data_IF_174343288133
#
_entry.id   IF_174343288133
#
_cell.length_a   1.000
_cell.length_b   1.000
_cell.length_c   1.000
_cell.angle_alpha   90.00
_cell.angle_beta   90.00
_cell.angle_gamma   90.00
#
_symmetry.space_group_name_H-M   'P 1'
#
loop_
_entity.id
_entity.type
_entity.pdbx_description
1 polymer ?
#
# COMPACT_ATOMS: atom_id res chain seq x y z
N UNK A 1 12.06 52.56 3.58
CA UNK A 1 13.28 52.76 2.71
C UNK A 1 13.70 51.28 2.34
N UNK A 2 13.26 51.03 1.15
CA UNK A 2 13.25 49.92 0.43
C UNK A 2 14.85 49.59 0.35
N UNK A 3 15.64 48.46 0.60
CA UNK A 3 16.95 47.91 0.36
C UNK A 3 16.45 46.62 0.18
N UNK A 4 16.14 46.70 -1.16
CA UNK A 4 15.98 44.97 -1.72
C UNK A 4 16.90 44.38 -1.97
N UNK A 5 16.67 42.87 -1.48
CA UNK A 5 17.61 41.44 -1.00
C UNK A 5 18.23 41.07 -1.72
N UNK A 6 18.73 42.23 -2.77
CA UNK A 6 19.18 41.28 -4.24
C UNK A 6 20.06 40.52 -4.33
N UNK A 7 20.84 40.23 -3.55
CA UNK A 7 22.23 39.41 -3.41
C UNK A 7 21.85 38.33 -2.60
N UNK A 8 21.15 37.92 -1.66
CA UNK A 8 20.61 36.96 -0.95
C UNK A 8 19.77 36.12 -1.47
N UNK A 9 19.10 37.03 -2.82
CA UNK A 9 17.63 36.53 -3.64
C UNK A 9 18.28 35.86 -5.08
N UNK A 10 19.56 36.35 -5.30
CA UNK A 10 20.50 35.65 -6.86
C UNK A 10 20.47 34.46 -6.88
N UNK A 11 20.00 33.76 -8.04
CA UNK A 11 19.97 32.50 -8.24
C UNK A 11 21.57 31.41 -8.06
N UNK A 12 22.67 32.61 -8.77
CA UNK A 12 24.31 31.92 -8.32
C UNK A 12 24.39 31.79 -7.28
N UNK A 13 23.50 32.46 -6.06
CA UNK A 13 23.69 32.47 -4.45
C UNK A 13 23.20 31.34 -3.83
N UNK A 14 21.37 30.86 -4.37
CA UNK A 14 20.84 30.32 -3.66
C UNK A 14 20.75 29.39 -3.99
N UNK A 15 20.89 28.86 -5.77
CA UNK A 15 21.09 27.74 -6.38
C UNK A 15 21.53 26.19 -5.96
N UNK A 16 23.26 26.15 -5.41
CA UNK A 16 23.90 25.34 -5.30
C UNK A 16 23.05 24.78 -3.62
N UNK A 17 22.34 25.13 -3.10
CA UNK A 17 21.95 24.57 -1.70
C UNK A 17 20.18 24.15 -2.50
N UNK A 18 19.94 24.84 -3.31
CA UNK A 18 18.24 24.23 -3.66
C UNK A 18 18.56 22.92 -4.71
N UNK A 19 19.67 22.66 -5.18
CA UNK A 19 19.85 21.50 -5.90
C UNK A 19 20.30 20.56 -4.92
N UNK A 20 21.28 20.61 -3.77
CA UNK A 20 21.73 19.95 -2.84
C UNK A 20 20.50 19.48 -1.71
N UNK A 21 19.39 20.39 -1.44
CA UNK A 21 18.32 20.00 -0.74
C UNK A 21 17.55 19.19 -1.77
N UNK A 22 17.43 19.03 -3.07
CA UNK A 22 16.92 18.41 -3.81
C UNK A 22 17.65 17.20 -4.40
N UNK A 23 18.75 17.05 -3.80
CA UNK A 23 19.57 15.58 -3.91
C UNK A 23 19.43 14.35 -2.60
N UNK A 24 19.17 15.85 -1.72
CA UNK A 24 19.15 15.17 -0.11
C UNK A 24 17.86 14.40 0.10
N UNK A 25 16.83 15.46 -0.36
CA UNK A 25 15.27 14.90 -0.89
C UNK A 25 15.35 13.20 -1.20
N UNK A 26 15.93 13.63 -2.95
CA UNK A 26 15.72 12.34 -3.48
C UNK A 26 16.41 10.92 -2.62
N UNK A 27 17.52 10.75 -1.82
CA UNK A 27 18.75 10.21 -1.31
C UNK A 27 17.81 9.93 -0.30
N UNK A 28 16.91 10.75 0.61
CA UNK A 28 16.25 10.35 1.39
C UNK A 28 14.61 9.14 1.43
N UNK A 29 14.69 9.82 -0.15
CA UNK A 29 12.78 8.78 -0.28
C UNK A 29 13.58 7.85 -0.38
N UNK A 30 14.83 7.50 -1.23
CA UNK A 30 15.05 6.33 -1.89
C UNK A 30 15.29 5.20 -0.48
N UNK A 31 16.23 5.90 0.25
CA UNK A 31 16.55 5.19 1.29
C UNK A 31 15.36 4.88 2.53
N UNK A 32 14.39 5.53 2.35
CA UNK A 32 13.25 5.51 2.93
C UNK A 32 11.84 4.37 2.48
N UNK A 33 11.82 4.65 1.42
CA UNK A 33 11.53 3.15 0.08
C UNK A 33 12.16 2.02 0.57
N UNK A 34 13.77 1.90 0.75
CA UNK A 34 14.73 0.69 0.76
C UNK A 34 14.42 -0.15 2.07
N UNK A 35 14.12 1.03 2.88
CA UNK A 35 14.48 0.74 4.19
C UNK A 35 12.35 0.36 4.97
N UNK A 36 11.54 0.31 4.64
CA UNK A 36 10.72 0.62 4.40
C UNK A 36 9.89 -1.06 3.69
N UNK A 37 10.19 -1.28 2.36
CA UNK A 37 10.95 -2.68 2.05
C UNK A 37 11.12 -3.69 2.13
N UNK A 38 12.44 -3.49 2.97
CA UNK A 38 12.84 -4.66 3.81
C UNK A 38 11.90 -4.90 4.72
N UNK A 39 11.32 -4.05 5.80
CA UNK A 39 10.70 -4.10 6.55
C UNK A 39 9.35 -5.19 6.18
N UNK A 40 8.47 -4.67 4.90
CA UNK A 40 7.40 -4.97 4.23
C UNK A 40 7.49 -6.63 3.82
N UNK A 41 8.95 -6.75 3.24
CA UNK A 41 9.45 -8.43 2.61
C UNK A 41 9.65 -9.11 4.13
N UNK A 42 10.28 -8.72 4.99
CA UNK A 42 9.95 -9.09 6.36
C UNK A 42 8.56 -10.33 6.55
N UNK A 43 7.85 -9.49 6.60
CA UNK A 43 6.19 -9.81 6.86
C UNK A 43 5.88 -11.12 5.79
N UNK A 44 5.40 -11.98 6.25
CA UNK A 44 4.69 -13.24 5.75
C UNK A 44 3.63 -13.45 5.51
N UNK A 45 2.33 -13.34 4.63
CA UNK A 45 1.35 -13.76 4.33
C UNK A 45 1.11 -15.00 4.62
N UNK A 46 -0.07 -14.88 5.85
CA UNK A 46 -0.49 -16.23 6.33
C UNK A 46 -1.66 -16.34 6.96
N UNK A 47 -2.48 -17.78 6.26
CA UNK A 47 -3.56 -18.00 6.28
C UNK A 47 -3.51 -19.63 6.91
N UNK A 48 -4.84 -19.74 7.98
CA UNK A 48 -5.15 -20.97 8.25
C UNK A 48 -5.12 -22.21 7.34
N UNK A 49 -6.27 -21.32 6.18
CA UNK A 49 -6.88 -22.10 5.07
C UNK A 49 -6.36 -21.35 3.83
N UNK A 50 -6.63 -22.07 2.91
CA UNK A 50 -6.36 -21.62 1.57
C UNK A 50 -7.25 -20.40 0.93
N UNK A 51 -6.45 -19.70 1.15
CA UNK A 51 -7.56 -18.28 0.79
C UNK A 51 -8.21 -17.91 -1.19
N UNK A 52 -9.02 -18.21 -1.21
CA UNK A 52 -9.22 -18.33 -2.45
C UNK A 52 -8.69 -17.16 -3.41
N UNK A 53 -8.54 -16.97 -4.69
CA UNK A 53 -7.62 -16.23 -5.81
C UNK A 53 -8.56 -14.96 -5.09
N UNK A 54 -9.08 -14.59 -5.20
CA UNK A 54 -9.78 -13.28 -5.20
C UNK A 54 -9.81 -12.42 -3.97
N UNK A 55 -10.06 -13.46 -3.13
CA UNK A 55 -9.70 -12.37 -1.80
C UNK A 55 -8.49 -12.35 -1.41
N UNK A 56 -7.55 -13.65 -1.95
CA UNK A 56 -5.63 -13.07 -1.59
C UNK A 56 -5.51 -11.67 -2.59
N UNK A 57 -6.37 -11.45 -3.97
CA UNK A 57 -5.56 -10.17 -4.46
C UNK A 57 -6.54 -9.49 -3.47
N UNK A 58 -7.60 -9.78 -3.44
CA UNK A 58 -8.23 -7.33 -2.94
C UNK A 58 -7.26 -7.50 -1.09
N UNK A 59 -6.89 -8.78 -0.47
CA UNK A 59 -6.27 -8.76 0.34
C UNK A 59 -4.52 -8.00 0.25
N UNK A 60 -4.19 -9.00 -0.41
CA UNK A 60 -2.45 -8.24 -0.81
C UNK A 60 -2.69 -7.07 -1.40
N UNK A 61 -3.40 -6.66 -2.51
CA UNK A 61 -3.25 -4.75 -2.90
C UNK A 61 -3.82 -3.87 -2.07
N UNK A 62 -4.68 -4.25 -0.50
CA UNK A 62 -4.99 -3.66 0.54
C UNK A 62 -3.80 -3.29 0.99
N UNK A 63 -2.60 -4.64 1.46
CA UNK A 63 -1.11 -4.39 1.93
C UNK A 63 -0.49 -3.64 1.19
N UNK A 64 -0.25 -3.92 -0.23
CA UNK A 64 0.39 -2.56 -1.00
C UNK A 64 0.21 -1.31 -0.65
N UNK A 65 -1.24 -1.00 -0.95
CA UNK A 65 -1.60 0.34 -0.63
C UNK A 65 -1.76 0.91 0.83
N UNK A 66 -1.85 0.17 1.77
CA UNK A 66 -1.49 0.75 3.15
C UNK A 66 0.31 0.46 3.39
N UNK A 67 1.13 -0.06 2.60
CA UNK A 67 2.10 0.29 2.76
C UNK A 67 2.19 1.23 2.16
N UNK A 68 2.30 1.72 0.85
CA UNK A 68 2.98 3.19 -0.05
C UNK A 68 2.34 4.17 0.98
N UNK A 69 0.50 4.23 1.60
CA UNK A 69 0.34 5.56 1.81
C UNK A 69 0.97 5.41 3.15
N UNK A 70 1.59 4.45 4.32
CA UNK A 70 1.69 4.51 5.46
C UNK A 70 3.20 5.42 5.21
N UNK A 71 4.30 4.54 4.24
CA UNK A 71 5.62 4.87 4.45
C UNK A 71 5.33 6.79 3.60
N UNK A 72 4.62 7.21 2.76
CA UNK A 72 4.42 8.48 2.36
C UNK A 72 4.10 9.25 3.65
N UNK A 73 3.00 8.74 4.38
CA UNK A 73 2.67 9.83 5.30
C UNK A 73 4.02 9.88 6.06
N UNK A 74 4.63 8.72 6.81
CA UNK A 74 5.34 8.73 8.05
C UNK A 74 6.23 9.60 6.95
N UNK A 75 6.99 9.65 5.89
CA UNK A 75 7.92 10.72 5.26
C UNK A 75 7.68 12.31 5.29
N UNK A 76 6.70 12.30 4.91
CA UNK A 76 5.51 13.79 4.73
C UNK A 76 5.49 14.36 5.96
N UNK A 77 5.23 13.49 7.44
CA UNK A 77 5.09 13.96 8.90
C UNK A 77 6.78 14.69 9.28
N UNK A 78 7.55 13.79 8.92
CA UNK A 78 8.80 13.80 9.10
C UNK A 78 9.30 15.10 8.68
N UNK A 79 9.27 15.27 7.41
CA UNK A 79 9.78 16.65 6.46
C UNK A 79 8.81 17.75 7.39
N UNK A 80 7.65 17.61 7.31
CA UNK A 80 6.36 18.64 8.11
C UNK A 80 7.01 19.08 9.57
N UNK A 81 7.41 18.05 10.47
CA UNK A 81 8.16 18.49 11.68
C UNK A 81 9.11 19.40 11.12
N UNK A 82 10.12 19.04 10.91
CA UNK A 82 11.88 19.73 10.39
C UNK A 82 11.25 21.01 10.18
N UNK A 83 10.26 21.32 9.37
CA UNK A 83 9.64 22.43 8.09
C UNK A 83 9.41 23.00 9.71
N UNK A 84 8.44 22.80 10.41
CA UNK A 84 7.31 23.58 11.13
C UNK A 84 8.99 24.11 12.91
N UNK A 85 9.57 23.11 13.22
CA UNK A 85 11.07 23.48 13.83
C UNK A 85 12.13 24.48 13.50
N UNK A 86 12.31 24.54 11.99
CA UNK A 86 12.73 25.24 11.40
C UNK A 86 12.27 26.75 11.70
N UNK A 87 11.14 26.87 11.03
CA UNK A 87 10.22 28.19 11.33
C UNK A 87 10.13 28.60 12.73
N UNK A 88 9.87 27.85 13.74
CA UNK A 88 9.37 27.89 15.29
C UNK A 88 10.39 28.41 15.61
N UNK A 89 11.64 27.82 15.80
CA UNK A 89 13.16 28.14 16.09
C UNK A 89 13.57 29.04 15.82
N UNK A 90 13.06 30.24 14.32
CA UNK A 90 13.79 30.95 14.11
C UNK A 90 14.91 31.01 13.57
N UNK A 91 15.50 29.90 13.32
CA UNK A 91 16.72 29.23 12.81
C UNK A 91 17.42 30.09 11.77
N UNK A 92 17.91 30.57 11.71
CA UNK A 92 18.83 31.15 10.59
C UNK A 92 19.50 30.82 9.56
N UNK A 93 19.28 31.15 8.51
CA UNK A 93 19.21 30.17 7.00
C UNK A 93 21.06 31.16 7.04
N UNK A 94 21.97 29.97 6.69
CA UNK A 94 23.34 30.30 6.29
C UNK A 94 23.86 31.44 4.74
N UNK A 95 22.63 31.09 3.77
CA UNK A 95 22.74 32.19 2.90
C UNK A 95 21.95 34.08 3.37
N UNK A 96 21.44 33.58 4.66
CA UNK A 96 20.52 35.24 4.76
C UNK A 96 19.15 35.26 4.34
N UNK A 97 18.53 33.96 3.67
CA UNK A 97 17.28 34.39 2.76
C UNK A 97 15.94 34.54 4.09
N UNK A 98 16.56 34.22 5.18
CA UNK A 98 15.55 34.69 5.89
C UNK A 98 15.25 35.53 7.12
N UNK A 99 16.58 35.48 7.60
CA UNK A 99 17.27 36.82 8.05
C UNK A 99 18.57 37.65 7.94
N UNK A 100 18.54 38.31 7.78
CA UNK A 100 19.57 38.83 7.65
C UNK A 100 20.34 39.81 8.96
N UNK A 101 21.48 39.56 8.96
CA UNK A 101 22.47 40.18 10.35
C UNK A 101 22.77 41.51 9.77
N UNK A 102 22.92 42.65 10.74
CA UNK A 102 22.74 44.03 10.68
C UNK A 102 23.45 44.57 11.74
N UNK A 103 24.71 45.42 11.88
CA UNK A 103 25.23 46.30 12.94
C UNK A 103 25.14 47.55 12.25
N UNK A 104 24.48 48.00 14.01
CA UNK A 104 24.21 49.01 14.07
C UNK A 104 24.54 49.91 15.70
N UNK A 105 25.34 50.90 15.71
CA UNK A 105 25.88 50.87 17.31
C UNK A 105 26.52 49.78 17.81
N UNK A 106 27.34 48.98 16.98
CA UNK A 106 28.16 47.93 18.00
C UNK A 106 27.23 47.28 18.12
N UNK A 107 25.71 46.79 18.04
CA UNK A 107 24.95 45.99 18.02
C UNK A 107 24.66 44.94 16.89
N UNK A 108 24.46 43.90 17.03
CA UNK A 108 23.82 43.06 16.35
C UNK A 108 22.26 42.94 16.00
N UNK A 109 21.77 43.55 14.70
CA UNK A 109 20.32 43.12 14.79
C UNK A 109 19.79 41.92 13.64
N UNK A 110 18.69 41.30 14.12
CA UNK A 110 18.65 39.85 13.02
C UNK A 110 17.52 40.60 12.26
N UNK A 111 17.12 41.19 11.39
CA UNK A 111 16.05 41.77 10.49
C UNK A 111 15.26 40.63 9.23
N UNK A 112 14.38 40.00 9.22
CA UNK A 112 13.55 39.61 8.82
C UNK A 112 13.64 40.11 7.65
N UNK A 113 13.77 39.14 6.26
CA UNK A 113 13.62 39.43 4.82
C UNK A 113 12.02 39.51 4.51
N UNK A 114 12.16 40.51 3.07
CA UNK A 114 10.67 40.04 2.69
C UNK A 114 10.82 40.15 1.20
N UNK A 115 9.90 39.21 0.93
CA UNK A 115 9.65 38.48 -0.53
C UNK A 115 7.68 38.81 -1.07
N UNK A 116 8.49 40.23 -1.75
CA UNK A 116 7.04 41.14 -1.99
C UNK A 116 6.10 41.51 -0.82
N UNK A 117 5.18 40.84 -0.56
CA UNK A 117 4.40 41.48 0.68
C UNK A 117 4.54 40.68 2.01
N UNK A 118 5.62 39.57 2.22
CA UNK A 118 5.47 38.51 2.34
C UNK A 118 6.87 38.65 3.45
N UNK A 119 6.58 38.78 4.79
CA UNK A 119 7.60 38.31 5.38
C UNK A 119 8.07 37.19 6.34
N UNK A 120 9.13 37.23 6.38
CA UNK A 120 9.81 35.47 6.74
C UNK A 120 9.63 35.36 8.18
N UNK A 121 8.98 36.58 8.76
CA UNK A 121 8.96 36.58 10.30
C UNK A 121 7.41 35.87 10.79
N UNK A 122 7.01 36.01 9.68
CA UNK A 122 5.55 35.69 9.78
C UNK A 122 5.03 34.71 8.84
N UNK A 123 5.69 33.95 7.94
CA UNK A 123 5.92 32.75 7.33
C UNK A 123 6.91 32.36 7.03
N UNK A 124 7.39 30.96 6.86
CA UNK A 124 8.17 30.40 6.40
C UNK A 124 8.04 30.37 5.06
N UNK A 125 6.77 30.50 4.35
CA UNK A 125 6.51 30.01 2.55
C UNK A 125 6.78 31.12 1.96
N UNK A 126 7.27 32.31 2.20
CA UNK A 126 7.49 33.33 1.54
C UNK A 126 8.54 32.93 0.39
N UNK A 127 8.03 33.17 -0.83
CA UNK A 127 8.66 33.01 -2.04
C UNK A 127 8.79 34.58 -3.04
N UNK A 128 9.87 34.32 -4.17
CA UNK A 128 9.35 35.51 -4.67
C UNK A 128 10.22 34.41 -6.33
N UNK A 129 9.86 35.18 -7.51
CA UNK A 129 10.47 34.05 -8.95
C UNK A 129 11.84 34.17 -8.35
N UNK A 130 12.62 33.16 -8.79
CA UNK A 130 14.04 33.26 -8.61
C UNK A 130 14.60 34.06 -10.29
N UNK A 131 15.63 34.53 -10.00
CA UNK A 131 16.49 35.39 -10.77
C UNK A 131 18.15 35.69 -10.85
N UNK A 132 18.72 35.81 -12.16
CA UNK A 132 19.67 36.38 -11.56
C UNK A 132 19.96 37.92 -11.83
N UNK A 133 20.81 38.68 -11.56
CA UNK A 133 20.90 39.89 -11.44
C UNK A 133 22.17 40.84 -11.62
N UNK A 134 22.01 41.47 -12.16
CA UNK A 134 23.62 42.42 -12.41
C UNK A 134 24.00 42.97 -11.08
N UNK A 135 24.60 42.68 -10.30
CA UNK A 135 25.41 43.05 -8.80
C UNK A 135 24.96 44.78 -8.66
N UNK A 136 25.39 45.43 -10.38
CA UNK A 136 26.05 46.56 -10.23
C UNK A 136 24.45 47.78 -10.04
N UNK A 137 23.42 47.25 -10.75
CA UNK A 137 22.80 47.64 -11.32
C UNK A 137 21.62 47.01 -10.83
N UNK A 138 21.32 46.01 -10.26
CA UNK A 138 19.68 45.88 -9.29
C UNK A 138 19.00 45.40 -10.73
N UNK A 139 19.23 45.09 -12.22
CA UNK A 139 18.58 44.45 -12.80
C UNK A 139 18.32 43.06 -13.04
N UNK A 140 17.16 42.81 -13.33
CA UNK A 140 16.92 41.22 -13.53
C UNK A 140 17.54 40.71 -14.84
N UNK A 141 18.48 39.79 -15.12
CA UNK A 141 19.20 39.52 -16.31
C UNK A 141 18.53 38.01 -16.81
N UNK A 142 18.25 37.83 -16.03
CA UNK A 142 17.01 36.18 -16.54
C UNK A 142 16.23 35.53 -15.23
N UNK A 143 15.22 35.57 -15.61
CA UNK A 143 13.94 34.80 -14.74
C UNK A 143 14.23 33.24 -14.92
N UNK A 144 14.62 32.18 -13.67
CA UNK A 144 14.47 30.83 -14.29
C UNK A 144 13.38 30.29 -14.16
N UNK A 145 12.32 30.31 -15.34
CA UNK A 145 11.12 29.39 -15.27
C UNK A 145 11.36 28.19 -14.39
N UNK A 146 10.09 28.19 -13.15
CA UNK A 146 9.95 27.21 -12.38
C UNK A 146 10.61 27.37 -10.95
N UNK A 147 11.93 28.01 -11.18
CA UNK A 147 12.41 28.53 -9.28
C UNK A 147 11.93 29.32 -8.85
N UNK A 148 11.42 29.21 -7.35
CA UNK A 148 11.76 30.30 -6.35
C UNK A 148 12.30 30.42 -5.61
N UNK A 149 13.20 31.56 -5.02
CA UNK A 149 13.62 31.80 -3.90
C UNK A 149 13.00 32.36 -2.61
N UNK A 150 13.16 32.29 -1.53
CA UNK A 150 12.62 32.13 -0.60
C UNK A 150 13.12 32.36 0.76
N UNK A 151 12.29 32.58 1.92
CA UNK A 151 12.93 32.52 3.40
C UNK A 151 13.83 31.38 3.56
N UNK A 152 13.43 29.91 3.24
CA UNK A 152 14.47 28.65 3.34
C UNK A 152 14.21 28.02 2.08
N UNK A 153 15.37 27.38 1.74
CA UNK A 153 15.48 26.59 0.62
C UNK A 153 14.82 25.60 0.58
N UNK A 154 14.45 24.95 1.71
CA UNK A 154 13.09 24.30 1.58
C UNK A 154 11.62 24.45 1.18
N UNK A 155 11.15 25.57 1.69
CA UNK A 155 10.11 26.25 1.35
C UNK A 155 10.19 26.66 -0.26
N UNK A 156 11.11 27.32 -0.33
CA UNK A 156 11.13 27.46 -1.97
C UNK A 156 11.07 26.51 -3.25
N UNK A 157 12.35 25.59 -2.75
CA UNK A 157 11.78 24.41 -3.53
C UNK A 157 11.08 23.53 -3.64
N UNK A 158 10.40 23.46 -2.46
CA UNK A 158 9.01 22.39 -2.33
C UNK A 158 7.71 23.25 -3.63
N UNK A 159 7.81 24.98 -3.49
CA UNK A 159 7.25 26.03 -4.34
C UNK A 159 7.48 26.05 -5.95
N UNK A 160 8.47 25.14 -6.14
CA UNK A 160 9.18 25.34 -7.47
C UNK A 160 8.52 23.98 -7.62
N UNK A 161 8.83 24.19 -9.74
CA UNK A 161 8.58 23.15 -10.46
C UNK A 161 9.86 23.25 -11.58
N UNK A 162 9.43 21.82 -12.86
CA UNK A 162 10.15 21.41 -12.92
C UNK A 162 10.10 22.19 -14.26
N UNK A 163 9.60 23.22 -14.52
CA UNK A 163 9.45 23.91 -16.39
C UNK A 163 11.13 24.09 -16.50
N UNK A 164 12.21 24.66 -16.26
CA UNK A 164 13.92 24.74 -16.52
C UNK A 164 14.25 23.54 -16.93
N UNK A 165 13.94 22.16 -16.16
CA UNK A 165 14.57 21.28 -16.53
C UNK A 165 14.34 20.41 -17.68
N UNK A 166 12.97 20.39 -18.03
CA UNK A 166 12.65 20.05 -19.39
C UNK A 166 12.96 20.94 -20.68
N UNK A 167 13.72 22.33 -20.33
CA UNK A 167 13.68 23.08 -21.62
C UNK A 167 15.25 23.61 -21.77
N UNK A 168 15.53 23.08 -22.99
CA UNK A 168 17.06 23.16 -23.10
C UNK A 168 17.62 24.23 -23.18
N UNK A 169 16.73 25.74 -23.45
CA UNK A 169 17.20 26.73 -23.89
C UNK A 169 17.02 27.37 -22.58
N UNK A 170 16.65 26.91 -21.33
CA UNK A 170 16.99 27.81 -20.35
C UNK A 170 17.88 27.02 -19.19
N UNK A 171 18.46 25.74 -19.98
CA UNK A 171 19.68 25.48 -18.99
C UNK A 171 20.76 25.54 -19.86
N UNK A 172 21.02 26.13 -21.02
CA UNK A 172 21.51 26.87 -21.67
C UNK A 172 22.04 28.03 -21.61
N UNK A 173 21.22 28.47 -21.42
CA UNK A 173 20.98 30.27 -20.45
C UNK A 173 21.67 30.08 -19.18
N UNK A 174 21.16 28.95 -18.47
CA UNK A 174 21.63 29.00 -17.05
C UNK A 174 23.47 28.53 -17.06
N UNK A 175 23.83 28.00 -18.29
CA UNK A 175 25.44 27.67 -18.24
C UNK A 175 26.04 28.92 -18.70
N UNK A 176 25.69 29.78 -19.43
CA UNK A 176 26.38 31.41 -19.73
C UNK A 176 27.02 32.06 -18.44
N UNK A 177 25.59 32.02 -17.31
CA UNK A 177 25.95 32.62 -16.48
C UNK A 177 26.50 32.06 -14.91
N UNK A 178 26.56 30.76 -14.88
CA UNK A 178 27.43 29.49 -14.00
C UNK A 178 28.50 29.31 -14.06
N UNK A 179 29.40 30.29 -15.24
CA UNK A 179 30.96 30.08 -15.56
C UNK A 179 31.60 28.80 -15.35
N UNK A 180 30.76 27.73 -15.69
CA UNK A 180 31.30 26.38 -15.16
C UNK A 180 32.43 25.72 -15.92
N UNK A 181 33.85 25.75 -15.50
CA UNK A 181 35.25 25.19 -16.46
C UNK A 181 35.10 23.86 -15.73
N UNK A 182 34.97 22.78 -16.41
CA UNK A 182 34.28 22.54 -18.02
C UNK A 182 32.84 22.94 -18.01
N UNK A 183 32.32 23.58 -19.29
CA UNK A 183 30.64 23.64 -19.36
C UNK A 183 30.48 22.38 -18.88
N UNK A 184 29.16 22.72 -18.19
CA UNK A 184 28.48 21.82 -17.31
C UNK A 184 27.32 21.06 -18.88
N UNK A 185 27.75 19.49 -19.21
CA UNK A 185 27.33 18.87 -20.06
C UNK A 185 25.76 18.61 -19.30
N UNK A 186 25.02 18.87 -19.58
CA UNK A 186 23.80 18.73 -18.53
C UNK A 186 22.40 18.83 -19.64
N UNK A 187 21.67 17.82 -19.78
CA UNK A 187 20.98 18.00 -20.99
C UNK A 187 19.77 18.08 -20.38
N UNK A 188 18.18 18.63 -20.81
CA UNK A 188 16.69 18.38 -20.60
C UNK A 188 16.23 17.57 -20.44
N UNK A 189 15.48 17.23 -19.71
CA UNK A 189 14.71 16.25 -19.22
C UNK A 189 13.78 15.79 -20.81
N UNK A 190 13.29 14.74 -21.32
CA UNK A 190 12.74 14.10 -22.19
C UNK A 190 10.97 14.21 -22.47
N UNK A 191 11.00 15.19 -22.30
CA UNK A 191 8.82 15.67 -22.27
C UNK A 191 8.37 14.50 -23.30
N UNK A 192 8.90 13.75 -24.14
CA UNK A 192 8.30 13.17 -24.47
C UNK A 192 8.13 11.95 -23.66
N UNK A 193 8.70 11.39 -22.82
CA UNK A 193 8.94 10.22 -22.22
C UNK A 193 7.56 10.14 -20.76
N UNK A 194 6.47 9.18 -20.67
CA UNK A 194 5.56 9.49 -19.66
C UNK A 194 6.10 9.66 -18.30
N UNK A 195 6.00 11.08 -17.73
CA UNK A 195 5.44 11.06 -16.47
C UNK A 195 4.80 11.07 -15.89
N UNK A 196 4.04 10.62 -14.53
CA UNK A 196 2.98 11.12 -13.71
C UNK A 196 3.20 12.48 -13.38
N UNK A 197 4.19 13.28 -14.01
CA UNK A 197 4.17 14.78 -13.48
C UNK A 197 4.35 15.75 -14.49
N UNK A 198 3.45 16.59 -14.30
CA UNK A 198 3.99 18.00 -15.48
C UNK A 198 4.69 18.71 -14.90
N UNK A 199 5.18 19.46 -16.37
CA UNK A 199 6.46 20.03 -16.03
C UNK A 199 6.27 21.27 -15.01
N UNK A 200 5.19 21.60 -15.06
CA UNK A 200 4.85 22.67 -14.21
C UNK A 200 4.00 22.29 -12.94
N UNK A 201 4.36 21.03 -12.63
CA UNK A 201 3.90 20.22 -11.08
C UNK A 201 4.99 20.67 -10.03
N UNK A 202 4.43 21.44 -8.90
CA UNK A 202 5.24 21.73 -7.69
C UNK A 202 6.19 20.25 -7.41
N UNK A 203 7.37 20.53 -6.90
CA UNK A 203 8.28 19.81 -6.11
C UNK A 203 7.49 18.92 -5.60
N UNK A 204 6.70 19.83 -4.31
CA UNK A 204 5.69 19.60 -3.25
C UNK A 204 4.80 18.12 -3.47
N UNK A 205 4.09 18.47 -4.87
CA UNK A 205 2.46 17.64 -5.44
C UNK A 205 3.73 16.38 -5.70
N UNK A 206 5.11 16.34 -6.29
CA UNK A 206 5.74 15.09 -6.79
C UNK A 206 6.42 14.55 -5.68
N UNK A 207 6.63 15.32 -4.26
CA UNK A 207 7.21 14.17 -2.96
C UNK A 207 5.52 13.81 -1.85
N UNK A 208 4.53 14.46 -3.06
CA UNK A 208 3.42 13.56 -2.36
C UNK A 208 3.06 12.28 -2.58
N UNK A 209 3.73 11.64 -3.46
CA UNK A 209 3.86 10.09 -3.86
C UNK A 209 5.58 9.94 -4.07
N UNK A 210 6.46 10.55 -3.01
CA UNK A 210 8.07 10.39 -2.90
C UNK A 210 8.23 10.27 -4.06
N UNK A 211 8.13 11.06 -5.11
CA UNK A 211 8.66 11.58 -6.54
C UNK A 211 8.98 9.61 -7.24
N UNK A 212 8.13 8.96 -6.38
CA UNK A 212 8.10 8.17 -7.83
C UNK A 212 7.06 8.05 -8.75
N UNK A 213 7.57 7.56 -10.10
CA UNK A 213 7.08 7.79 -11.69
C UNK A 213 5.78 6.24 -11.41
N UNK A 214 6.15 5.07 -10.92
CA UNK A 214 5.74 3.74 -10.71
C UNK A 214 6.25 2.73 -10.04
N UNK A 215 5.22 2.08 -9.37
CA UNK A 215 5.20 1.11 -8.64
C UNK A 215 5.18 -0.36 -9.13
N UNK A 216 6.71 -0.91 -9.31
CA UNK A 216 6.45 -2.21 -10.06
C UNK A 216 5.83 -3.68 -9.26
N UNK A 217 4.34 -3.76 -9.40
CA UNK A 217 4.11 -5.06 -8.33
C UNK A 217 3.79 -6.05 -9.07
N UNK A 218 4.45 -7.21 -8.58
CA UNK A 218 4.56 -8.57 -8.69
C UNK A 218 3.34 -9.32 -8.56
N UNK A 219 2.40 -9.96 -8.28
CA UNK A 219 1.40 -10.61 -7.69
C UNK A 219 1.46 -12.54 -8.34
N UNK A 220 1.39 -13.12 -7.74
CA UNK A 220 1.40 -14.92 -8.12
C UNK A 220 0.82 -15.58 -7.08
N UNK A 221 -0.74 -15.90 -7.33
CA UNK A 221 -1.36 -16.75 -6.56
C UNK A 221 -1.01 -18.05 -6.91
N UNK A 222 -0.34 -18.27 -7.73
CA UNK A 222 0.29 -19.55 -7.63
C UNK A 222 1.39 -20.43 -7.01
N UNK A 223 2.39 -18.98 -6.86
CA UNK A 223 3.42 -18.98 -5.81
C UNK A 223 2.29 -19.20 -4.49
N UNK A 224 1.28 -18.30 -3.77
CA UNK A 224 0.98 -18.26 -3.16
C UNK A 224 0.60 -19.92 -2.17
N UNK A 225 -0.23 -20.51 -3.45
CA UNK A 225 -1.10 -21.43 -2.99
C UNK A 225 -0.08 -23.00 -3.22
N UNK A 226 1.24 -23.00 -3.93
CA UNK A 226 2.25 -23.94 -3.76
C UNK A 226 2.93 -24.04 -2.00
N UNK A 227 2.99 -22.86 -1.22
CA UNK A 227 3.33 -22.66 -0.40
C UNK A 227 2.08 -22.68 0.82
N UNK A 228 0.99 -22.97 0.72
CA UNK A 228 -0.37 -22.46 1.46
C UNK A 228 -0.92 -23.53 1.40
N UNK A 229 -0.97 -24.68 0.39
CA UNK A 229 -2.03 -25.54 0.08
C UNK A 229 -2.01 -27.00 0.95
N UNK A 230 -3.00 -27.53 1.78
CA UNK A 230 -3.35 -27.97 2.88
C UNK A 230 -2.35 -29.35 2.35
N UNK A 231 -1.72 -30.53 3.63
CA UNK A 231 -0.98 -31.45 3.22
C UNK A 231 -1.94 -32.69 3.12
N UNK A 232 -3.07 -32.61 3.50
CA UNK A 232 -4.30 -33.24 3.54
C UNK A 232 -5.59 -32.65 3.09
N UNK A 233 -6.25 -33.10 2.14
CA UNK A 233 -7.56 -32.38 1.57
C UNK A 233 -8.59 -33.66 2.20
N UNK A 234 -9.32 -33.07 3.52
CA UNK A 234 -10.79 -33.37 3.79
C UNK A 234 -11.92 -33.15 2.87
N UNK A 235 -12.79 -33.99 2.21
CA UNK A 235 -13.89 -34.08 1.77
C UNK A 235 -15.17 -34.06 2.73
N UNK A 236 -16.02 -33.43 2.84
CA UNK A 236 -17.16 -33.58 3.14
C UNK A 236 -18.43 -34.49 1.83
N UNK A 237 -18.37 -35.77 2.12
CA UNK A 237 -19.59 -36.34 1.38
C UNK A 237 -21.00 -35.95 1.86
N UNK A 238 -21.86 -35.06 1.23
CA UNK A 238 -22.82 -34.72 1.65
C UNK A 238 -23.93 -35.82 0.76
N UNK A 239 -24.00 -36.85 2.02
CA UNK A 239 -24.93 -38.03 0.90
C UNK A 239 -26.28 -37.99 1.09
N UNK A 240 -27.07 -37.08 -0.36
CA UNK A 240 -28.17 -36.87 -0.16
C UNK A 240 -28.97 -38.71 -0.02
N UNK A 241 -29.29 -38.84 1.40
CA UNK A 241 -30.10 -39.75 1.79
C UNK A 241 -31.05 -39.01 1.69
N UNK A 242 -32.32 -38.60 0.74
CA UNK A 242 -33.35 -38.12 0.53
C UNK A 242 -34.24 -39.19 1.73
N UNK A 243 -34.97 -38.49 2.67
CA UNK A 243 -35.69 -38.90 3.80
C UNK A 243 -36.94 -39.74 3.14
N UNK A 244 -36.88 -39.97 2.11
CA UNK A 244 -37.56 -41.12 1.17
C UNK A 244 -37.07 -42.09 1.40
N UNK A 245 -35.50 -42.16 0.74
CA UNK A 245 -34.88 -43.18 0.99
C UNK A 245 -35.31 -43.94 2.63
N UNK A 246 -34.98 -43.64 3.83
CA UNK A 246 -34.86 -43.37 5.08
C UNK A 246 -36.20 -44.13 5.36
N UNK A 247 -37.25 -44.03 4.67
CA UNK A 247 -38.46 -44.16 5.05
C UNK A 247 -39.03 -45.54 4.14
N UNK A 248 -38.63 -45.52 2.89
CA UNK A 248 -38.82 -46.87 2.41
C UNK A 248 -37.91 -47.61 3.09
N UNK A 249 -36.85 -47.44 3.88
CA UNK A 249 -35.99 -48.48 4.38
C UNK A 249 -36.60 -49.27 5.80
N UNK A 250 -37.04 -47.81 6.18
CA UNK A 250 -38.07 -48.53 7.57
C UNK A 250 -39.24 -49.48 7.22
N UNK A 251 -40.10 -48.58 6.00
CA UNK A 251 -41.24 -49.84 5.41
C UNK A 251 -40.78 -51.21 5.46
N UNK A 252 -39.74 -51.13 4.38
CA UNK A 252 -39.14 -52.27 3.46
C UNK A 252 -39.12 -53.65 5.06
N UNK A 253 -38.65 -53.00 6.27
CA UNK A 253 -37.94 -54.00 7.44
C UNK A 253 -39.02 -54.42 7.85
N UNK A 254 -39.88 -53.36 7.85
CA UNK A 254 -41.08 -53.17 9.27
C UNK A 254 -42.79 -54.28 8.57
N UNK A 255 -42.72 -54.25 6.96
CA UNK A 255 -43.50 -55.26 6.10
C UNK A 255 -42.64 -56.01 5.93
N UNK A 256 -41.32 -56.57 5.72
CA UNK A 256 -40.78 -57.86 5.34
C UNK A 256 -40.83 -58.62 7.04
N UNK A 257 -41.06 -58.03 7.94
CA UNK A 257 -41.00 -58.46 9.19
C UNK A 257 -42.26 -59.13 9.14
N UNK A 258 -43.44 -58.37 9.41
CA UNK A 258 -44.59 -59.06 9.28
C UNK A 258 -44.71 -60.41 8.31
N UNK A 259 -44.38 -60.53 7.13
CA UNK A 259 -44.37 -61.72 6.03
C UNK A 259 -44.02 -62.59 6.57
N UNK A 260 -42.58 -62.45 6.88
CA UNK A 260 -42.15 -63.63 7.74
C UNK A 260 -42.71 -64.23 8.53
N UNK A 261 -43.08 -63.38 9.52
CA UNK A 261 -43.73 -63.95 10.68
C UNK A 261 -45.16 -64.62 10.16
N UNK A 262 -45.88 -64.26 9.53
CA UNK A 262 -47.20 -65.05 9.14
C UNK A 262 -46.79 -65.74 8.19
N UNK A 263 -45.60 -66.39 7.74
CA UNK A 263 -45.41 -67.45 6.96
C UNK A 263 -44.70 -68.38 8.25
N UNK A 264 -44.44 -67.97 9.17
CA UNK A 264 -43.77 -69.15 9.74
C UNK A 264 -44.92 -69.23 10.85
N UNK A 265 -45.60 -68.64 11.24
CA UNK A 265 -47.07 -68.99 11.79
C UNK A 265 -47.87 -69.82 11.05
N UNK A 266 -48.10 -69.78 10.06
CA UNK A 266 -48.84 -70.60 9.06
C UNK A 266 -48.19 -71.91 9.00
N UNK A 267 -46.85 -71.69 9.16
CA UNK A 267 -45.76 -73.03 8.86
C UNK A 267 -46.01 -74.00 10.06
N UNK A 268 -46.20 -73.47 11.26
CA UNK A 268 -46.12 -73.44 12.94
C UNK A 268 -47.65 -74.40 13.30
N UNK A 269 -48.56 -73.45 12.52
CA UNK A 269 -49.74 -74.28 12.52
C UNK A 269 -50.10 -75.36 11.79
N UNK A 270 -49.74 -75.28 10.37
CA UNK A 270 -49.88 -76.44 10.33
C UNK A 270 -49.08 -78.05 10.36
N UNK A 271 -47.84 -77.65 11.05
CA UNK A 271 -47.25 -79.03 11.76
C UNK A 271 -48.13 -79.63 13.50
N UNK A 272 -48.34 -78.65 13.85
CA UNK A 272 -49.38 -78.29 14.64
C UNK A 272 -50.14 -79.51 14.40
N UNK A 273 -51.47 -78.88 13.63
CA UNK A 273 -52.44 -80.10 13.13
C UNK A 273 -51.76 -81.60 12.77
N UNK A 274 -50.96 -81.48 12.11
CA UNK A 274 -50.18 -82.19 11.88
C UNK A 274 -49.71 -83.44 12.62
N UNK A 275 -49.27 -82.85 13.57
CA UNK A 275 -49.03 -83.64 14.99
C UNK A 275 -49.78 -83.99 15.75
N UNK A 276 -50.88 -83.12 15.86
CA UNK A 276 -52.61 -83.74 16.76
C UNK A 276 -53.56 -84.37 16.10
N UNK A 277 -53.29 -85.22 14.54
CA UNK A 277 -53.77 -85.79 14.09
C UNK A 277 -52.70 -87.56 14.12
N UNK A 278 -52.46 -87.27 15.50
CA UNK A 278 -52.20 -89.23 15.37
C UNK A 278 -53.73 -89.73 15.91
N UNK A 279 -53.56 -91.02 15.43
CA UNK A 279 -55.13 -91.76 15.86
C UNK A 279 -55.20 -91.95 16.92
N UNK A 280 -55.55 -92.29 17.77
CA UNK A 280 -56.18 -92.72 19.25
C UNK A 280 -56.60 -94.35 18.65
N UNK A 281 -56.01 -95.52 19.33
CA UNK A 281 -55.87 -97.01 18.95
C UNK A 281 -57.40 -97.37 19.83
N UNK A 282 -57.99 -97.91 19.23
CA UNK A 282 -58.92 -98.88 19.73
C UNK A 282 -59.15 -99.57 20.61
N UNK A 283 -60.08 -99.55 21.87
CA UNK A 283 -59.90 -100.68 23.21
C UNK A 283 -60.48 -102.19 22.59
N UNK A 284 -60.11 -102.97 22.62
CA UNK A 284 -59.76 -104.73 22.38
C UNK A 284 -60.99 -105.28 23.28
N UNK A 285 -62.09 -106.10 23.23
CA UNK A 285 -62.34 -107.18 24.67
C UNK A 285 -61.89 -108.21 24.67
N UNK A 286 -61.95 -108.62 25.94
CA UNK A 286 -61.34 -110.33 26.09
C UNK A 286 -62.61 -110.87 26.60
N UNK A 287 -63.46 -111.61 25.69
CA UNK A 287 -64.08 -113.12 26.50
C UNK A 287 -63.72 -114.26 27.03
N UNK A 288 -64.88 -115.27 27.87
CA UNK A 288 -64.03 -115.73 29.29
C UNK A 288 -63.62 -117.23 28.68
N UNK A 289 -63.26 -118.47 29.67
CA UNK A 289 -62.40 -119.86 29.49
C UNK A 289 -64.01 -120.52 29.88
N UNK A 290 -63.59 -121.38 28.78
CA UNK A 290 -64.80 -122.86 29.19
C UNK A 290 -64.08 -123.61 29.58
N UNK A 291 -64.69 -124.00 30.64
CA UNK A 291 -64.46 -125.50 31.58
C UNK A 291 -63.17 -127.18 31.04
N UNK A 292 -62.82 -127.10 31.67
CA UNK A 292 -62.58 -128.59 32.39
C UNK A 292 -63.06 -129.27 33.27
#
# INVERSE_FOLDING_TARGET
>A
MSTEPHLAADFRSTSPSSFQALSTLCGLIKTTITDNLSQFYSNHYVSVYVTPSALFQLQTQSLIEKFMGSTTRSFLLSLSMIRGSIHGDALSSGLQTNYRQVVQNNNVFSIAQNYGNCSCASSATCILQSAIYDYSSTVTLFNIPGFYTGCYVIESLLQSDLRCFYNQTCINQLQTYLSSSPPMNVKALDSSLPSVYFENSPISECLASLMVEQWNITLSYDMYYSQCQPMECTYTVETRNDATHIAAMLIGVIGGSIAILNIIARLLVKVIQYCSQKPRTPVSPVMPPIHT
#
